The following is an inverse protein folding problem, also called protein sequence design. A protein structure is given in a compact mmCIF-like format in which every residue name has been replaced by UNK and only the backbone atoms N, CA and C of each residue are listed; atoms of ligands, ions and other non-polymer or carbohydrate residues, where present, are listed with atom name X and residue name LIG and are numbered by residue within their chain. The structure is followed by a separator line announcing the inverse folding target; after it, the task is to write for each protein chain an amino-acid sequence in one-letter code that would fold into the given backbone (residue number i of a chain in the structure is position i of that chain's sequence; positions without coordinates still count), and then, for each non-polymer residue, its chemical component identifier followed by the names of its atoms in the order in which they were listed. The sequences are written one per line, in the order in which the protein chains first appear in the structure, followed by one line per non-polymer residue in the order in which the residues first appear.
data_IF_585722418803
#
_entry.id   IF_585722418803
#
_cell.length_a   1.000
_cell.length_b   1.000
_cell.length_c   1.000
_cell.angle_alpha   90.00
_cell.angle_beta   90.00
_cell.angle_gamma   90.00
#
_symmetry.space_group_name_H-M   'P 1'
#
loop_
_entity.id
_entity.type
_entity.pdbx_description
1 polymer ?
#
# COMPACT_ATOMS: atom_id res chain seq x y z
N UNK A 1 1.78 -9.89 5.36
CA UNK A 1 0.36 -9.48 5.35
C UNK A 1 -0.61 -9.43 6.39
N UNK A 2 -1.62 -8.28 7.16
CA UNK A 2 -2.48 -8.43 8.04
C UNK A 2 -3.91 -8.15 7.57
N UNK A 3 -4.96 -8.42 7.94
CA UNK A 3 -6.36 -7.85 7.49
C UNK A 3 -7.08 -7.83 8.50
N UNK A 4 -7.25 -6.99 9.10
CA UNK A 4 -8.17 -6.85 10.30
C UNK A 4 -9.64 -6.26 9.66
N UNK A 5 -10.73 -6.62 9.96
CA UNK A 5 -12.23 -6.17 9.68
C UNK A 5 -13.00 -5.61 10.88
N UNK A 6 -13.56 -4.09 10.99
CA UNK A 6 -13.83 -3.53 11.67
C UNK A 6 -15.46 -3.63 11.61
N UNK A 7 -16.26 -3.78 12.31
CA UNK A 7 -17.89 -3.90 12.19
C UNK A 7 -18.68 -3.71 13.01
N UNK A 8 -19.15 -3.00 12.24
CA UNK A 8 -19.67 -1.72 13.01
C UNK A 8 -21.43 -1.52 12.46
N UNK A 9 -22.29 -0.54 13.56
CA UNK A 9 -23.74 -1.05 12.71
C UNK A 9 -23.68 -0.22 11.21
N UNK A 10 -22.29 0.59 10.96
CA UNK A 10 -22.33 1.19 9.37
C UNK A 10 -21.85 0.12 8.48
N UNK A 11 -21.51 0.35 7.54
CA UNK A 11 -20.75 -0.09 6.56
C UNK A 11 -19.42 -0.51 7.15
N UNK A 12 -19.23 -2.08 6.62
CA UNK A 12 -17.72 -2.45 7.43
C UNK A 12 -16.61 -2.21 6.69
N UNK A 13 -15.75 -1.56 7.52
CA UNK A 13 -14.60 -1.47 6.81
C UNK A 13 -13.05 -2.25 7.25
N UNK A 14 -12.60 -2.54 6.68
CA UNK A 14 -11.41 -3.74 6.26
C UNK A 14 -9.61 -2.62 6.37
N UNK A 15 -9.12 -2.72 7.68
CA UNK A 15 -7.78 -2.30 7.48
C UNK A 15 -6.75 -2.97 6.97
N UNK A 16 -6.09 -2.92 5.90
CA UNK A 16 -4.75 -3.89 5.52
C UNK A 16 -3.09 -3.09 6.08
N UNK A 17 -2.73 -4.04 6.61
CA UNK A 17 -1.10 -4.06 6.56
C UNK A 17 -0.66 -4.65 6.25
N UNK A 18 0.42 -4.36 4.94
CA UNK A 18 1.20 -5.09 4.12
C UNK A 18 2.74 -4.62 4.33
N UNK A 19 3.92 -5.54 4.63
CA UNK A 19 5.08 -5.32 4.14
C UNK A 19 5.50 -6.34 3.28
N UNK A 20 6.64 -5.88 2.48
CA UNK A 20 7.22 -6.47 1.26
C UNK A 20 8.95 -6.25 1.41
N UNK A 21 9.54 -7.57 1.75
CA UNK A 21 10.90 -6.90 2.05
C UNK A 21 11.53 -6.35 0.90
N UNK A 22 12.55 -5.16 0.75
CA UNK A 22 13.72 -5.15 -0.39
C UNK A 22 13.69 -6.09 -1.28
N UNK A 23 14.24 -7.31 -1.01
CA UNK A 23 14.48 -8.89 -1.19
C UNK A 23 13.59 -9.21 -1.92
N UNK A 24 11.77 -9.37 -1.76
CA UNK A 24 11.06 -9.86 -1.83
C UNK A 24 10.90 -9.14 -3.84
N UNK A 25 10.09 -10.23 -4.21
CA UNK A 25 9.30 -9.69 -5.49
C UNK A 25 8.16 -8.80 -5.26
N UNK A 26 7.63 -7.85 -5.34
CA UNK A 26 6.74 -6.70 -5.49
C UNK A 26 5.19 -7.12 -6.09
N UNK A 27 5.18 -8.00 -6.83
CA UNK A 27 4.48 -8.49 -7.91
C UNK A 27 3.45 -9.21 -7.20
N UNK A 28 4.04 -10.48 -6.15
CA UNK A 28 3.47 -11.44 -5.46
C UNK A 28 2.72 -10.78 -4.46
N UNK A 29 3.01 -9.55 -3.91
CA UNK A 29 2.17 -8.70 -2.52
C UNK A 29 1.28 -7.39 -3.44
N UNK A 30 1.29 -7.56 -4.84
CA UNK A 30 0.63 -6.55 -5.38
C UNK A 30 -0.53 -7.57 -6.19
N UNK A 31 -0.72 -8.71 -6.31
CA UNK A 31 -1.52 -9.52 -6.68
C UNK A 31 -1.96 -10.36 -5.54
N UNK A 32 -1.58 -10.40 -4.27
CA UNK A 32 -2.45 -10.68 -3.41
C UNK A 32 -3.35 -9.87 -2.73
N UNK A 33 -2.64 -8.09 -2.88
CA UNK A 33 -3.85 -7.27 -2.63
C UNK A 33 -4.65 -7.41 -3.68
N UNK A 34 -4.21 -7.38 -4.84
CA UNK A 34 -5.46 -7.55 -6.01
C UNK A 34 -6.66 -8.41 -5.39
N UNK A 35 -6.47 -9.12 -5.33
CA UNK A 35 -7.07 -10.61 -4.62
C UNK A 35 -7.81 -10.34 -3.64
N UNK A 36 -7.69 -9.79 -2.66
CA UNK A 36 -8.37 -9.54 -1.42
C UNK A 36 -9.49 -7.92 -1.81
N UNK A 37 -8.58 -6.83 -2.23
CA UNK A 37 -9.54 -6.07 -2.90
C UNK A 37 -10.26 -6.30 -3.60
N UNK A 38 -10.37 -7.22 -4.76
CA UNK A 38 -11.90 -7.86 -5.40
C UNK A 38 -12.68 -8.53 -4.36
N UNK A 39 -12.39 -9.40 -3.53
CA UNK A 39 -13.12 -10.08 -1.99
C UNK A 39 -13.62 -9.20 -1.49
N UNK A 40 -13.48 -7.71 -1.21
CA UNK A 40 -13.23 -6.87 -0.66
C UNK A 40 -14.64 -5.75 -1.06
N UNK A 41 -14.65 -5.58 -2.18
CA UNK A 41 -15.34 -4.47 -3.29
C UNK A 41 -16.63 -3.97 -2.54
N UNK A 42 -17.27 -4.59 -1.58
CA UNK A 42 -18.54 -3.91 -0.98
C UNK A 42 -18.43 -3.09 0.30
N UNK A 43 -17.01 -3.04 0.54
CA UNK A 43 -16.71 -2.44 1.85
C UNK A 43 -15.90 -1.36 1.61
N UNK A 44 -15.89 -0.70 2.56
CA UNK A 44 -14.53 0.47 2.53
C UNK A 44 -13.47 0.05 3.43
N UNK A 45 -12.12 0.24 2.31
CA UNK A 45 -10.51 -0.03 2.71
C UNK A 45 -9.92 1.00 2.92
N UNK A 46 -8.88 0.13 3.87
CA UNK A 46 -8.01 1.03 3.72
C UNK A 46 -6.40 0.15 3.98
N UNK A 47 -5.63 0.51 3.49
CA UNK A 47 -4.29 -0.14 2.65
C UNK A 47 -3.15 0.88 3.56
N UNK A 48 -2.75 0.35 4.69
CA UNK A 48 -0.80 0.45 5.06
C UNK A 48 -0.60 0.02 4.58
N UNK A 49 1.24 0.38 3.80
CA UNK A 49 1.86 -0.40 3.24
C UNK A 49 3.41 0.30 3.02
N UNK A 50 4.25 -0.85 3.70
CA UNK A 50 6.17 -0.50 3.27
C UNK A 50 6.10 -1.69 2.43
N UNK A 51 6.01 -1.38 0.73
CA UNK A 51 6.50 -2.12 -0.39
C UNK A 51 7.70 -2.46 -0.54
N UNK A 52 8.54 -1.17 0.26
CA UNK A 52 10.30 -1.58 -0.12
C UNK A 52 10.43 -1.07 -1.40
N UNK A 53 9.60 -1.40 -2.67
CA UNK A 53 10.00 -0.82 -4.06
C UNK A 53 9.98 0.90 -3.76
N UNK A 54 11.40 1.15 -5.07
CA UNK A 54 11.43 2.34 -5.69
C UNK A 54 10.25 2.05 -6.63
N UNK A 55 9.13 3.20 -6.37
CA UNK A 55 8.05 3.45 -6.60
C UNK A 55 7.17 4.88 -7.15
N UNK A 56 6.73 5.47 -7.87
CA UNK A 56 6.54 6.83 -7.87
C UNK A 56 5.17 7.14 -7.17
N UNK A 57 4.60 6.06 -6.85
CA UNK A 57 3.12 6.00 -6.05
C UNK A 57 3.83 7.12 -4.33
N UNK A 58 4.83 6.96 -4.00
CA UNK A 58 5.55 7.22 -2.46
C UNK A 58 6.80 8.44 -3.02
N UNK A 59 7.07 8.60 -3.65
CA UNK A 59 8.15 9.85 -4.15
C UNK A 59 9.34 9.47 -5.58
N UNK A 60 9.26 8.06 -6.01
CA UNK A 60 10.19 8.27 -6.87
C UNK A 60 9.94 8.46 -8.34
N UNK A 61 11.12 8.78 -9.20
CA UNK A 61 10.59 9.13 -10.68
C UNK A 61 10.50 8.13 -11.71
N UNK A 62 10.15 6.61 -11.04
CA UNK A 62 9.70 5.35 -12.15
C UNK A 62 7.99 5.19 -12.20
N UNK A 63 8.03 4.52 -13.60
CA UNK A 63 6.31 5.06 -13.76
C UNK A 63 5.31 3.85 -13.78
N UNK A 64 5.72 2.87 -13.84
CA UNK A 64 4.80 1.53 -13.83
C UNK A 64 3.46 1.39 -12.55
N UNK A 65 3.44 2.32 -11.13
CA UNK A 65 2.21 1.85 -10.71
C UNK A 65 1.00 2.72 -10.43
N UNK A 66 0.86 3.99 -11.72
CA UNK A 66 -0.18 4.74 -11.52
C UNK A 66 -1.09 3.55 -12.10
N UNK A 67 -0.62 2.50 -12.83
CA UNK A 67 -2.18 1.52 -13.26
C UNK A 67 -2.30 0.23 -12.40
N UNK A 68 -1.52 0.04 -11.09
CA UNK A 68 -2.44 -0.57 -10.37
C UNK A 68 -3.18 0.20 -9.06
N UNK A 69 -3.39 1.47 -8.68
CA UNK A 69 -4.22 2.14 -8.04
C UNK A 69 -5.28 2.33 -8.77
N UNK A 70 -4.99 3.12 -10.18
CA UNK A 70 -6.32 3.01 -11.13
C UNK A 70 -7.04 1.71 -11.14
N UNK A 71 -6.58 0.46 -11.56
CA UNK A 71 -7.09 -0.12 -11.88
C UNK A 71 -8.00 -1.15 -10.69
N UNK A 72 -7.32 -0.69 -9.45
CA UNK A 72 -8.01 -1.23 -8.37
C UNK A 72 -8.57 0.34 -7.94
N UNK A 73 -9.34 1.27 -8.58
CA UNK A 73 -10.17 2.18 -7.75
C UNK A 73 -9.35 2.57 -6.32
N UNK A 74 -8.00 2.93 -6.24
CA UNK A 74 -7.97 3.42 -5.10
C UNK A 74 -7.25 4.71 -5.35
N UNK A 75 -7.12 5.34 -3.94
CA UNK A 75 -7.05 6.73 -3.73
C UNK A 75 -5.59 6.52 -3.03
N UNK A 76 -4.22 7.48 -3.29
CA UNK A 76 -3.40 7.83 -2.33
C UNK A 76 -4.06 8.88 -1.15
N UNK A 77 -3.45 9.05 -0.11
CA UNK A 77 -3.86 9.51 1.07
C UNK A 77 -2.52 10.06 1.94
N UNK A 78 -1.41 9.88 1.14
CA UNK A 78 -0.02 10.50 1.51
C UNK A 78 -0.12 11.77 1.07
N UNK A 79 0.31 12.45 1.92
CA UNK A 79 0.36 14.29 1.27
C UNK A 79 1.90 14.38 0.75
N UNK A 80 1.82 15.22 -0.55
CA UNK A 80 3.08 15.83 -1.42
C UNK A 80 4.06 16.11 -0.87
N UNK A 81 3.81 17.38 0.46
CA UNK A 81 3.96 17.88 1.38
C UNK A 81 4.79 17.02 2.93
N UNK A 82 4.41 16.04 2.62
CA UNK A 82 5.11 14.86 3.87
C UNK A 82 6.18 15.00 3.68
N UNK A 83 7.09 14.62 4.90
CA UNK A 83 8.40 14.19 5.16
C UNK A 83 9.35 13.08 4.77
N UNK A 84 10.32 12.73 4.35
CA UNK A 84 10.55 11.74 4.04
C UNK A 84 10.46 9.91 5.10
N UNK A 85 9.40 9.05 4.42
CA UNK A 85 9.22 7.79 5.23
C UNK A 85 10.20 7.17 6.20
N UNK A 86 11.63 7.74 5.57
CA UNK A 86 12.65 6.77 5.58
C UNK A 86 14.07 7.04 5.55
N UNK A 87 14.41 7.75 6.38
CA UNK A 87 15.85 8.52 5.98
C UNK A 87 16.84 7.30 6.72
N UNK A 88 17.80 6.90 6.04
CA UNK A 88 19.32 6.54 5.93
C UNK A 88 20.34 6.97 6.85
N UNK A 89 20.17 6.49 8.36
CA UNK A 89 21.41 7.57 8.82
C UNK A 89 22.23 6.81 8.57
N UNK A 90 23.25 8.08 8.14
CA UNK A 90 24.60 7.98 7.92
C UNK A 90 25.72 7.83 9.51
N UNK A 91 25.98 6.58 10.02
CA UNK A 91 26.51 6.44 10.91
C UNK A 91 27.50 5.61 9.80
N UNK A 92 28.72 6.28 9.61
CA UNK A 92 30.09 5.61 9.45
C UNK A 92 30.62 5.02 11.10
N UNK A 93 30.82 4.23 11.10
CA UNK A 93 31.45 3.50 12.07
C UNK A 93 32.23 1.97 11.50
#
# INVERSE_FOLDING_TARGET
MVAVKLQTSQNPTTFISAYNSPYANIQETLQVLQEIITSLRSESLIIGTDLNGHHTMWGYRDVDSREFLLANNLFIANSPDAPPTFQRGIFKG
#
